data_IF_904604898508
#
_entry.id   IF_904604898508
#
_cell.length_a   1.000
_cell.length_b   1.000
_cell.length_c   1.000
_cell.angle_alpha   90.00
_cell.angle_beta   90.00
_cell.angle_gamma   90.00
#
_symmetry.space_group_name_H-M   'P 1'
#
loop_
_entity.id
_entity.type
_entity.pdbx_description
1 polymer ?
#
# COMPACT_ATOMS: atom_id res chain seq x y z
N UNK A 1 -67.48 -47.78 -43.24
CA UNK A 1 -67.69 -46.71 -42.31
C UNK A 1 -67.64 -46.45 -41.26
N UNK A 2 -66.27 -46.21 -40.28
CA UNK A 2 -66.86 -46.46 -38.67
C UNK A 2 -64.82 -47.96 -38.02
N UNK A 3 -64.48 -47.95 -37.33
CA UNK A 3 -64.15 -46.94 -36.42
C UNK A 3 -62.73 -47.03 -36.06
N UNK A 4 -62.36 -46.26 -34.99
CA UNK A 4 -61.06 -46.52 -33.52
C UNK A 4 -60.00 -45.53 -33.89
N UNK A 5 -59.10 -44.87 -32.75
CA UNK A 5 -59.41 -45.29 -31.79
C UNK A 5 -58.04 -44.17 -30.94
N UNK A 6 -58.65 -43.35 -29.86
CA UNK A 6 -57.31 -43.13 -29.06
C UNK A 6 -56.05 -42.92 -29.02
N UNK A 7 -55.31 -41.68 -28.34
CA UNK A 7 -54.23 -41.44 -28.26
C UNK A 7 -53.92 -40.67 -27.41
N UNK A 8 -53.98 -40.51 -25.99
CA UNK A 8 -53.55 -39.06 -24.80
C UNK A 8 -52.05 -39.18 -25.25
N UNK A 9 -51.13 -38.25 -25.31
CA UNK A 9 -50.03 -38.02 -25.04
C UNK A 9 -49.65 -36.62 -24.73
N UNK A 10 -49.65 -36.63 -23.04
CA UNK A 10 -49.22 -35.55 -22.05
C UNK A 10 -47.67 -35.47 -22.94
N UNK A 11 -47.83 -34.06 -22.96
CA UNK A 11 -46.65 -33.32 -23.39
C UNK A 11 -45.54 -32.80 -21.83
N UNK A 12 -45.14 -33.79 -21.63
CA UNK A 12 -44.25 -33.99 -20.51
C UNK A 12 -43.01 -32.24 -20.28
N UNK A 13 -43.08 -32.11 -19.42
CA UNK A 13 -42.47 -30.55 -18.84
C UNK A 13 -40.83 -31.00 -18.77
N UNK A 14 -39.96 -30.75 -20.08
CA UNK A 14 -38.79 -30.55 -19.64
C UNK A 14 -38.82 -29.23 -18.86
N UNK A 15 -38.65 -29.88 -17.52
CA UNK A 15 -37.78 -29.22 -16.68
C UNK A 15 -36.48 -29.57 -16.33
N UNK A 16 -35.96 -28.74 -17.41
CA UNK A 16 -34.57 -27.95 -17.69
C UNK A 16 -33.57 -28.53 -16.08
N UNK A 17 -33.21 -29.15 -15.22
CA UNK A 17 -32.59 -29.21 -13.88
C UNK A 17 -30.80 -28.02 -14.78
N UNK A 18 -31.26 -27.23 -14.17
CA UNK A 18 -30.59 -26.10 -13.87
C UNK A 18 -29.69 -26.74 -12.99
N UNK A 19 -28.15 -27.91 -13.02
CA UNK A 19 -27.25 -28.00 -12.20
C UNK A 19 -26.51 -26.90 -12.50
N UNK A 20 -26.61 -25.54 -12.22
CA UNK A 20 -26.09 -25.03 -11.67
C UNK A 20 -24.72 -25.12 -10.57
N UNK A 21 -24.00 -25.72 -11.51
CA UNK A 21 -22.64 -26.05 -11.34
C UNK A 21 -22.26 -24.71 -10.64
N UNK A 22 -21.91 -24.37 -9.47
CA UNK A 22 -21.54 -23.73 -8.50
C UNK A 22 -19.93 -23.55 -8.77
N UNK A 23 -19.78 -22.94 -10.22
CA UNK A 23 -18.19 -22.24 -10.04
C UNK A 23 -18.26 -21.70 -9.06
N UNK A 24 -17.95 -21.81 -8.10
CA UNK A 24 -16.72 -20.97 -6.69
C UNK A 24 -16.04 -19.53 -8.10
N UNK A 25 -16.79 -19.09 -8.38
CA UNK A 25 -15.71 -17.82 -8.74
C UNK A 25 -14.76 -18.12 -7.90
N UNK A 26 -13.28 -18.27 -7.20
CA UNK A 26 -12.74 -17.57 -6.57
C UNK A 26 -12.51 -15.93 -6.60
N UNK A 27 -13.09 -15.72 -5.11
CA UNK A 27 -12.70 -14.05 -5.10
C UNK A 27 -11.30 -13.99 -5.57
N UNK A 28 -11.39 -12.40 -6.00
CA UNK A 28 -9.90 -12.01 -6.54
C UNK A 28 -9.55 -11.89 -4.74
N UNK A 29 -8.22 -13.23 -4.62
CA UNK A 29 -7.53 -13.08 -3.48
C UNK A 29 -7.07 -11.96 -3.61
N UNK A 30 -6.35 -10.26 -2.38
CA UNK A 30 -5.99 -9.89 -2.88
C UNK A 30 -4.46 -10.60 -2.92
N UNK A 31 -3.69 -10.07 -3.89
CA UNK A 31 -2.25 -10.13 -4.52
C UNK A 31 -1.36 -10.07 -3.48
N UNK A 32 -0.87 -11.29 -3.64
CA UNK A 32 0.35 -11.71 -1.92
C UNK A 32 1.36 -10.56 -2.07
N UNK A 33 1.78 -10.55 -0.90
CA UNK A 33 2.73 -9.28 -0.71
C UNK A 33 3.92 -9.41 -1.60
N UNK A 34 4.12 -8.07 -2.24
CA UNK A 34 5.38 -8.39 -3.00
C UNK A 34 6.86 -8.36 -2.08
N UNK A 35 7.39 -9.50 -2.08
CA UNK A 35 9.02 -9.17 -1.50
C UNK A 35 9.74 -8.81 -2.36
N UNK A 36 10.55 -8.05 -2.44
CA UNK A 36 11.61 -7.56 -3.62
C UNK A 36 12.77 -7.99 -2.54
N UNK A 37 13.74 -8.14 -2.71
CA UNK A 37 15.43 -8.36 -2.28
C UNK A 37 16.59 -8.22 -3.18
N UNK A 38 17.65 -7.34 -2.89
CA UNK A 38 19.01 -7.30 -4.40
C UNK A 38 19.58 -5.94 -3.68
N UNK A 39 20.62 -5.60 -4.48
CA UNK A 39 21.36 -4.25 -3.87
C UNK A 39 20.86 -3.10 -4.01
N UNK A 40 19.29 -3.23 -4.84
CA UNK A 40 18.38 -1.83 -4.85
C UNK A 40 17.51 -2.20 -5.56
N UNK A 41 16.18 -2.25 -5.11
CA UNK A 41 15.34 -2.34 -4.94
C UNK A 41 14.49 -0.94 -5.51
N UNK A 42 13.84 -0.63 -6.41
CA UNK A 42 12.87 0.83 -7.24
C UNK A 42 11.60 -0.18 -7.50
N UNK A 43 10.73 0.44 -6.86
CA UNK A 43 9.39 0.64 -7.71
C UNK A 43 8.79 1.87 -8.70
N UNK A 44 8.84 1.46 -9.83
CA UNK A 44 8.29 2.74 -10.84
C UNK A 44 7.58 3.58 -10.79
N UNK A 45 7.23 4.65 -11.49
CA UNK A 45 6.17 5.67 -11.33
C UNK A 45 4.84 5.19 -11.74
N UNK A 46 4.96 3.81 -12.63
CA UNK A 46 4.02 3.39 -13.12
C UNK A 46 3.16 2.23 -12.86
N UNK A 47 4.42 1.78 -11.65
CA UNK A 47 4.21 0.22 -10.66
C UNK A 47 2.90 0.71 -10.19
N UNK A 48 2.49 -0.22 -9.87
CA UNK A 48 1.23 -0.49 -8.25
C UNK A 48 1.62 -2.01 -7.68
N UNK A 49 1.77 -1.58 -6.66
CA UNK A 49 1.81 -2.96 -5.76
C UNK A 49 0.91 -3.28 -4.67
N UNK A 50 0.37 -4.10 -4.52
CA UNK A 50 -0.53 -4.44 -2.77
C UNK A 50 -0.12 -3.52 -1.50
N UNK A 51 1.02 -4.68 -1.01
CA UNK A 51 2.25 -4.68 -0.20
C UNK A 51 3.28 -5.21 -0.87
N UNK A 52 4.59 -4.23 -0.07
CA UNK A 52 5.69 -4.52 -0.51
C UNK A 52 6.59 -4.77 0.23
N UNK A 53 7.18 -5.57 0.45
CA UNK A 53 8.25 -5.85 1.57
C UNK A 53 9.52 -6.12 0.63
N UNK A 54 10.45 -4.81 1.09
CA UNK A 54 11.59 -4.58 0.43
C UNK A 54 12.93 -4.77 1.52
N UNK A 55 13.86 -5.55 0.57
CA UNK A 55 15.20 -5.38 1.41
C UNK A 55 16.28 -5.44 0.62
N UNK A 56 17.28 -4.43 0.72
CA UNK A 56 18.63 -3.82 -0.23
C UNK A 56 19.38 -3.01 0.50
N UNK A 57 20.41 -2.58 -0.16
CA UNK A 57 21.12 -1.37 0.17
C UNK A 57 20.06 -0.36 -0.23
N UNK A 58 19.50 -0.16 -1.31
CA UNK A 58 18.71 1.12 -0.98
C UNK A 58 17.26 0.56 -1.79
N UNK A 59 16.20 1.49 -1.08
CA UNK A 59 14.90 0.94 -1.37
C UNK A 59 14.42 2.48 -2.05
N UNK A 60 13.97 2.45 -3.07
CA UNK A 60 13.40 3.75 -4.11
C UNK A 60 11.86 3.32 -4.27
N UNK A 61 10.48 4.39 -3.93
CA UNK A 61 9.44 4.61 -3.89
C UNK A 61 8.83 5.51 -4.96
N UNK A 62 8.92 5.22 -6.09
CA UNK A 62 8.37 6.48 -7.13
C UNK A 62 6.65 6.20 -7.45
N UNK A 63 6.65 4.90 -7.23
CA UNK A 63 5.13 4.22 -8.04
C UNK A 63 4.17 4.32 -7.27
N UNK A 64 2.64 3.76 -7.12
CA UNK A 64 2.24 3.55 -5.45
C UNK A 64 1.87 2.37 -5.35
N UNK A 65 1.96 2.56 -4.37
CA UNK A 65 1.63 0.88 -3.07
C UNK A 65 0.40 1.16 -2.67
N UNK A 66 -0.45 0.42 -2.72
CA UNK A 66 -2.32 0.43 -1.69
C UNK A 66 -2.48 -0.07 -0.69
N UNK A 67 -1.67 -1.11 -0.16
CA UNK A 67 -1.40 -1.06 1.44
C UNK A 67 0.03 -1.12 1.92
N UNK A 68 0.57 -2.06 2.75
CA UNK A 68 1.79 -1.62 3.76
C UNK A 68 3.27 -1.73 3.04
N UNK A 69 3.77 -0.77 3.30
CA UNK A 69 5.50 -1.21 2.95
C UNK A 69 6.62 -1.00 3.82
N UNK A 70 7.27 -2.38 3.89
CA UNK A 70 7.74 -2.62 4.97
C UNK A 70 9.60 -2.32 4.24
N UNK A 71 10.04 -1.56 4.50
CA UNK A 71 11.54 -1.52 3.85
C UNK A 71 12.58 -1.42 4.72
N UNK A 72 13.57 -2.63 4.68
CA UNK A 72 14.35 -2.64 5.51
C UNK A 72 15.86 -2.00 4.58
N UNK A 73 16.31 -1.09 4.48
CA UNK A 73 17.90 -0.84 3.67
C UNK A 73 18.49 0.30 4.27
N UNK A 74 19.82 0.32 3.55
CA UNK A 74 20.93 1.38 4.31
C UNK A 74 20.09 2.41 3.58
N UNK A 75 19.18 2.67 2.53
CA UNK A 75 18.51 4.32 2.86
C UNK A 75 17.04 4.09 2.22
N UNK A 76 16.08 4.07 2.23
CA UNK A 76 14.72 4.46 1.78
C UNK A 76 14.88 5.78 1.36
N UNK A 77 14.06 6.16 0.25
CA UNK A 77 13.63 7.35 -0.45
C UNK A 77 12.14 6.99 -0.76
N UNK A 78 10.88 7.52 0.00
CA UNK A 78 9.66 7.76 -1.32
C UNK A 78 9.97 8.88 -1.59
N UNK A 79 9.95 8.93 -3.28
CA UNK A 79 10.38 9.51 -4.48
C UNK A 79 9.23 10.91 -4.54
N UNK A 80 9.44 11.93 -5.28
CA UNK A 80 8.13 12.64 -5.34
C UNK A 80 7.36 11.97 -6.77
N UNK A 81 6.32 12.11 -6.63
CA UNK A 81 4.79 11.05 -7.37
C UNK A 81 4.78 9.77 -6.37
N UNK A 82 5.54 9.15 -5.49
CA UNK A 82 5.30 8.19 -4.49
C UNK A 82 4.72 8.03 -3.40
N UNK A 83 3.41 7.13 -3.95
CA UNK A 83 2.12 7.39 -3.23
C UNK A 83 2.16 5.91 -2.20
N UNK A 84 2.19 5.96 -0.74
CA UNK A 84 2.26 5.01 -0.28
C UNK A 84 0.39 4.86 0.74
N UNK A 85 -0.42 4.21 -0.35
CA UNK A 85 -2.10 4.42 0.75
C UNK A 85 -2.10 4.31 2.22
N UNK A 86 -1.39 2.55 2.28
CA UNK A 86 -1.11 1.99 3.57
C UNK A 86 -0.31 2.86 4.82
N UNK A 87 0.60 1.54 5.40
CA UNK A 87 1.66 2.53 6.37
C UNK A 87 3.23 1.87 5.71
N UNK A 88 3.84 3.02 5.94
CA UNK A 88 5.18 2.84 6.15
C UNK A 88 5.75 2.59 6.93
N UNK A 89 6.52 1.44 7.14
CA UNK A 89 7.32 1.13 8.35
C UNK A 89 9.08 0.95 7.11
N UNK A 90 9.53 1.87 7.81
CA UNK A 90 11.47 1.95 7.27
C UNK A 90 12.04 2.11 8.26
N UNK A 91 12.92 1.06 8.10
CA UNK A 91 14.60 0.68 8.94
C UNK A 91 15.04 1.02 8.17
N UNK A 92 16.12 1.85 8.70
CA UNK A 92 16.94 2.48 7.57
C UNK A 92 18.19 3.44 8.42
N UNK A 93 19.47 3.29 7.44
CA UNK A 93 20.12 4.66 8.22
C UNK A 93 20.22 5.86 7.74
N UNK A 94 19.48 5.78 6.56
CA UNK A 94 18.45 7.13 6.43
C UNK A 94 17.59 7.11 5.58
N UNK A 95 16.08 7.51 6.13
CA UNK A 95 14.89 8.01 5.25
C UNK A 95 14.71 9.21 5.18
N UNK A 96 14.41 9.47 3.99
CA UNK A 96 13.65 10.58 3.16
C UNK A 96 12.21 10.43 2.72
N UNK A 97 11.33 11.13 2.86
CA UNK A 97 9.69 11.25 2.42
C UNK A 97 9.31 12.53 1.49
N UNK A 98 9.44 12.33 0.57
CA UNK A 98 9.36 13.64 -0.60
C UNK A 98 7.84 13.25 -1.00
N UNK A 99 7.19 12.05 -1.24
CA UNK A 99 5.91 11.69 -1.46
C UNK A 99 5.26 11.68 -0.77
N UNK A 100 3.90 10.95 -0.57
CA UNK A 100 2.55 11.11 -0.21
C UNK A 100 2.55 9.50 0.63
N UNK A 101 2.38 9.72 1.88
CA UNK A 101 2.11 8.18 2.76
C UNK A 101 0.60 8.74 3.38
N UNK A 102 -0.39 8.06 2.83
CA UNK A 102 -1.82 8.09 3.18
C UNK A 102 -2.24 8.12 4.44
N UNK A 103 -1.38 6.39 5.09
CA UNK A 103 -1.59 6.20 6.34
C UNK A 103 -0.33 6.92 7.40
N UNK A 104 0.11 5.89 8.45
CA UNK A 104 0.73 6.30 9.15
C UNK A 104 2.19 6.04 8.89
N UNK A 105 3.60 6.67 9.02
CA UNK A 105 4.77 6.63 8.35
C UNK A 105 5.55 6.34 9.96
N UNK A 106 6.33 4.96 9.66
CA UNK A 106 7.28 4.62 11.20
C UNK A 106 8.34 4.44 10.34
N UNK A 107 9.05 5.34 10.81
CA UNK A 107 11.01 5.63 10.76
C UNK A 107 11.79 5.63 11.33
N UNK A 108 12.53 3.90 11.76
CA UNK A 108 13.83 3.78 12.33
C UNK A 108 15.09 3.80 12.13
N UNK A 109 15.67 4.78 11.87
CA UNK A 109 16.77 5.04 11.00
C UNK A 109 18.10 6.35 12.20
N UNK A 110 18.89 6.39 11.30
CA UNK A 110 20.29 7.37 11.68
C UNK A 110 19.67 9.04 11.53
N UNK A 111 19.06 9.06 10.30
CA UNK A 111 18.44 10.53 10.02
C UNK A 111 17.07 10.21 9.21
N UNK A 112 16.17 10.87 9.59
CA UNK A 112 14.36 10.70 9.17
C UNK A 112 14.42 12.16 8.48
N UNK A 113 14.12 12.41 7.70
CA UNK A 113 13.55 13.90 6.66
C UNK A 113 12.21 13.52 5.59
N UNK A 114 11.37 14.32 6.28
CA UNK A 114 10.30 14.86 5.61
C UNK A 114 10.52 15.98 4.67
N UNK A 115 10.33 15.76 3.21
CA UNK A 115 10.92 17.07 2.40
C UNK A 115 9.75 17.26 2.27
N UNK A 116 9.64 18.92 1.69
CA UNK A 116 8.52 19.96 1.89
C UNK A 116 7.36 19.70 1.16
N UNK A 117 7.81 18.82 -0.17
CA UNK A 117 6.47 17.86 -0.71
C UNK A 117 5.88 16.72 0.30
N UNK A 118 6.54 16.31 1.03
CA UNK A 118 6.19 15.42 1.86
C UNK A 118 4.82 15.12 2.80
N UNK A 119 4.41 14.41 2.60
CA UNK A 119 2.94 14.45 2.94
C UNK A 119 2.29 13.09 3.67
N UNK A 120 2.24 13.12 5.17
CA UNK A 120 1.87 11.95 5.77
C UNK A 120 0.39 12.39 6.36
N UNK A 121 -0.56 11.42 5.65
CA UNK A 121 -2.05 11.72 6.12
C UNK A 121 -2.51 10.95 7.22
N UNK A 122 -1.66 9.80 8.06
CA UNK A 122 -1.93 9.99 9.77
C UNK A 122 -1.08 10.36 10.26
N UNK A 123 0.04 9.73 11.05
CA UNK A 123 0.77 10.02 12.01
C UNK A 123 1.97 9.83 11.97
N UNK A 124 3.19 10.54 12.37
CA UNK A 124 4.63 10.19 11.79
C UNK A 124 5.02 9.68 13.45
N UNK A 125 5.88 8.38 13.20
CA UNK A 125 6.53 8.05 14.13
C UNK A 125 8.18 7.78 13.67
N UNK A 126 8.84 8.37 14.24
CA UNK A 126 10.57 8.87 13.74
C UNK A 126 11.26 8.53 15.24
N UNK A 127 11.98 7.54 15.07
CA UNK A 127 13.50 7.13 16.06
C UNK A 127 14.58 7.57 15.23
N UNK A 128 15.19 8.46 15.44
CA UNK A 128 16.64 8.50 14.88
C UNK A 128 17.53 9.22 15.14
N UNK A 129 18.87 9.39 14.76
CA UNK A 129 19.81 10.68 15.61
C UNK A 129 19.42 11.70 15.14
N UNK A 130 18.70 12.13 13.78
CA UNK A 130 18.65 13.67 13.55
C UNK A 130 16.60 13.21 12.97
N UNK A 131 16.26 14.38 13.51
CA UNK A 131 14.71 14.41 12.42
C UNK A 131 14.07 15.66 11.75
N UNK A 132 13.97 15.61 10.88
CA UNK A 132 13.59 17.15 9.95
C UNK A 132 12.67 16.52 9.38
N UNK A 133 11.54 17.44 9.57
CA UNK A 133 10.04 17.75 9.46
C UNK A 133 9.74 19.24 8.53
N UNK A 134 10.00 19.20 7.32
CA UNK A 134 9.63 20.42 6.14
C UNK A 134 8.10 20.43 5.62
N UNK A 135 7.59 19.08 5.30
CA UNK A 135 6.43 18.62 4.76
C UNK A 135 5.03 18.93 5.87
N UNK A 136 3.80 18.24 5.84
CA UNK A 136 3.05 18.07 6.08
C UNK A 136 2.39 16.47 6.71
N UNK A 137 2.14 16.60 7.97
CA UNK A 137 2.06 15.64 8.66
C UNK A 137 0.62 16.04 9.17
N UNK A 138 -0.45 15.46 8.66
CA UNK A 138 -2.07 15.38 9.22
C UNK A 138 -2.45 15.37 10.89
N UNK A 139 -1.68 13.96 11.20
CA UNK A 139 -1.88 13.51 12.57
C UNK A 139 -0.48 13.79 13.57
N UNK A 140 -0.19 13.08 14.73
CA UNK A 140 0.46 13.61 15.39
C UNK A 140 1.99 13.29 14.60
N UNK A 141 2.85 13.74 15.24
CA UNK A 141 4.18 13.66 15.09
C UNK A 141 4.98 13.41 16.24
N UNK A 142 5.64 12.12 16.39
CA UNK A 142 6.19 11.21 17.66
C UNK A 142 7.75 11.68 17.00
N UNK A 143 8.71 11.94 17.27
CA UNK A 143 9.74 12.34 17.34
C UNK A 143 10.99 11.64 18.33
N UNK A 144 11.31 10.42 18.63
CA UNK A 144 12.19 10.03 19.80
C UNK A 144 13.55 9.97 18.86
N UNK A 145 14.14 11.56 19.11
CA UNK A 145 15.88 11.60 18.13
C UNK A 145 16.36 12.93 19.51
N UNK A 146 17.81 12.92 19.17
CA UNK A 146 18.48 13.54 19.92
C UNK A 146 18.87 14.83 19.34
N UNK A 147 18.25 15.18 17.78
CA UNK A 147 17.83 16.57 17.21
C UNK A 147 16.46 16.40 16.54
N UNK A 148 15.79 17.64 16.70
CA UNK A 148 14.24 17.60 15.87
C UNK A 148 14.24 18.93 15.24
N UNK A 149 14.22 19.08 14.07
CA UNK A 149 14.57 20.65 13.06
C UNK A 149 12.70 20.72 12.90
N UNK A 150 11.98 21.61 13.02
CA UNK A 150 10.95 21.98 12.45
C UNK A 150 10.95 22.95 11.12
N UNK A 151 10.94 22.77 10.07
CA UNK A 151 11.14 23.84 8.96
C UNK A 151 9.72 24.81 9.26
N UNK A 152 9.88 26.19 8.79
CA UNK A 152 9.04 27.00 8.62
C UNK A 152 7.56 26.51 8.47
N UNK A 153 7.61 25.33 7.18
CA UNK A 153 6.47 25.07 6.35
C UNK A 153 6.07 23.95 7.02
N UNK A 154 6.09 22.97 8.09
CA UNK A 154 6.10 22.47 8.73
C UNK A 154 4.72 22.60 9.83
N UNK A 155 3.82 21.60 9.46
CA UNK A 155 2.39 21.92 9.93
C UNK A 155 1.26 20.71 10.56
N UNK A 156 1.00 20.78 11.22
CA UNK A 156 0.31 19.76 12.34
C UNK A 156 -0.77 20.25 12.48
N UNK A 157 -1.84 19.81 11.81
CA UNK A 157 -3.48 19.69 12.32
C UNK A 157 -3.76 19.33 13.49
N UNK A 158 -4.66 20.29 14.35
CA UNK A 158 -5.43 20.05 15.55
C UNK A 158 -6.55 19.10 15.30
N UNK A 159 -6.96 18.18 15.48
CA UNK A 159 -8.10 17.35 15.70
C UNK A 159 -9.27 18.18 16.49
#
# INVERSE_FOLDING_TARGET
MGPRGRGYATRSSRRSHSRSSSRSQPSPASPPPTKRAGGTVVVGPNESVDSLTATGGTVVVRGTVTGDVDAYAGSVVVADGGVVEGTLRAYAGSVRVEGTVGGNAVAYAGSVAVGPSGTVGGSLGAAAGETTVAGTVRGDVTAGSALVTLAPSARSAPT
#
